data_IF_409417518721
#
_entry.id   IF_409417518721
#
_cell.length_a   1.000
_cell.length_b   1.000
_cell.length_c   1.000
_cell.angle_alpha   90.00
_cell.angle_beta   90.00
_cell.angle_gamma   90.00
#
_symmetry.space_group_name_H-M   'P 1'
#
loop_
_entity.id
_entity.type
_entity.pdbx_description
1 polymer ?
#
# COMPACT_ATOMS: atom_id res chain seq x y z
N UNK A 1 2.37 -3.58 7.75
CA UNK A 1 2.17 -3.93 9.03
C UNK A 1 1.37 -4.12 9.96
N UNK A 2 1.27 -2.81 10.55
CA UNK A 2 -0.51 -2.73 11.52
C UNK A 2 -1.56 -3.11 10.72
N UNK A 3 -1.99 -3.10 9.51
CA UNK A 3 -3.29 -4.43 9.62
C UNK A 3 -2.74 -5.98 9.55
N UNK A 4 -1.99 -6.30 9.36
CA UNK A 4 -1.62 -7.69 9.85
C UNK A 4 -1.34 -7.82 11.05
N UNK A 5 -0.96 -6.71 11.88
CA UNK A 5 -1.13 -7.35 13.23
C UNK A 5 -2.33 -7.48 14.20
N UNK A 6 -2.85 -6.04 13.01
CA UNK A 6 -4.89 -6.52 13.63
C UNK A 6 -5.64 -7.84 13.15
N UNK A 7 -5.31 -8.13 11.73
CA UNK A 7 -5.60 -9.51 11.38
C UNK A 7 -4.81 -10.49 11.93
N UNK A 8 -3.73 -10.92 12.22
CA UNK A 8 -3.11 -11.51 13.49
C UNK A 8 -3.99 -11.89 15.13
N UNK A 9 -4.45 -10.18 15.66
CA UNK A 9 -5.17 -10.76 16.60
C UNK A 9 -6.66 -11.48 16.49
N UNK A 10 -7.24 -10.93 15.23
CA UNK A 10 -8.45 -11.41 15.00
C UNK A 10 -8.41 -13.21 14.73
N UNK A 11 -7.50 -13.68 13.73
CA UNK A 11 -7.07 -15.30 13.72
C UNK A 11 -7.02 -16.10 15.19
N UNK A 12 -6.08 -15.29 15.78
CA UNK A 12 -5.34 -15.70 16.89
C UNK A 12 -6.48 -15.99 17.91
N UNK A 13 -7.40 -15.09 18.11
CA UNK A 13 -9.08 -15.35 18.58
C UNK A 13 -9.72 -16.45 18.08
N UNK A 14 -10.35 -16.78 17.14
CA UNK A 14 -10.64 -17.22 16.33
C UNK A 14 -10.44 -18.97 16.36
N UNK A 15 -9.23 -19.38 15.49
CA UNK A 15 -8.65 -20.25 15.40
C UNK A 15 -7.29 -21.04 15.56
N UNK A 16 -7.02 -20.15 16.95
CA UNK A 16 -5.98 -20.23 17.47
C UNK A 16 -4.57 -19.54 16.92
N UNK A 17 -3.63 -19.16 18.02
CA UNK A 17 -2.21 -18.88 18.45
C UNK A 17 -1.26 -19.32 16.88
N UNK A 18 -1.23 -20.84 17.10
CA UNK A 18 -0.68 -21.32 16.16
C UNK A 18 -0.75 -21.20 15.04
N UNK A 19 -2.12 -21.52 14.76
CA UNK A 19 -2.49 -21.15 12.82
C UNK A 19 -2.22 -19.42 12.60
N UNK A 20 -2.69 -18.71 13.45
CA UNK A 20 -2.34 -17.45 13.15
C UNK A 20 -0.67 -16.98 13.21
N UNK A 21 0.22 -17.38 13.36
CA UNK A 21 1.84 -17.51 13.52
C UNK A 21 2.33 -17.50 12.13
N UNK A 22 1.58 -19.05 11.59
CA UNK A 22 1.87 -19.77 10.45
C UNK A 22 1.19 -18.88 9.34
N UNK A 23 0.31 -18.56 9.48
CA UNK A 23 -0.96 -17.80 7.94
C UNK A 23 -0.51 -16.24 7.91
N UNK A 24 -0.43 -15.19 9.36
CA UNK A 24 0.25 -13.64 9.41
C UNK A 24 1.36 -13.23 10.22
N UNK A 25 1.56 -14.63 10.97
CA UNK A 25 2.85 -13.86 11.36
C UNK A 25 4.29 -14.24 9.89
N UNK A 26 3.70 -15.06 9.12
CA UNK A 26 4.59 -15.70 8.25
C UNK A 26 5.05 -14.40 7.37
N UNK A 27 3.53 -13.56 6.77
CA UNK A 27 3.62 -12.61 6.06
C UNK A 27 4.62 -11.38 6.38
N UNK A 28 4.59 -11.43 7.68
CA UNK A 28 5.48 -10.33 8.43
C UNK A 28 6.66 -10.19 8.59
N UNK A 29 7.23 -11.85 8.97
CA UNK A 29 8.51 -12.03 8.74
C UNK A 29 9.10 -11.65 7.47
N UNK A 30 8.18 -12.04 5.98
CA UNK A 30 8.82 -12.17 4.89
C UNK A 30 8.85 -10.60 3.96
N UNK A 31 7.66 -9.84 4.72
CA UNK A 31 7.70 -8.42 4.64
C UNK A 31 9.08 -7.54 5.59
N UNK A 32 9.23 -7.78 6.47
CA UNK A 32 9.83 -7.32 7.08
C UNK A 32 11.74 -7.06 7.07
N UNK A 33 11.52 -8.58 6.73
CA UNK A 33 13.28 -9.03 6.10
C UNK A 33 13.30 -9.17 4.88
N UNK A 34 12.36 -8.93 3.97
CA UNK A 34 12.54 -8.61 2.68
C UNK A 34 12.55 -6.83 2.24
N UNK A 35 12.23 -6.23 3.07
CA UNK A 35 12.53 -5.02 3.27
C UNK A 35 13.91 -4.43 3.79
N UNK A 36 14.36 -5.54 4.40
CA UNK A 36 15.65 -4.83 5.08
C UNK A 36 16.66 -5.75 4.36
N UNK A 37 16.67 -6.82 3.86
CA UNK A 37 17.32 -7.37 2.30
C UNK A 37 17.64 -6.15 1.22
N UNK A 38 16.52 -5.72 0.93
CA UNK A 38 16.57 -4.80 -0.48
C UNK A 38 17.30 -3.24 -0.12
N UNK A 39 16.80 -2.49 1.32
CA UNK A 39 17.49 -1.83 1.88
C UNK A 39 19.26 -2.29 1.44
N UNK A 40 19.34 -2.88 2.57
CA UNK A 40 20.73 -3.93 2.46
C UNK A 40 21.65 -3.96 0.84
N UNK A 41 20.65 -4.03 -0.23
CA UNK A 41 21.59 -4.28 -1.31
C UNK A 41 21.43 -2.68 -1.78
N UNK A 42 20.63 -1.36 -1.27
CA UNK A 42 20.86 -0.22 -1.85
C UNK A 42 22.01 0.24 -1.26
N UNK A 43 22.02 -0.10 0.12
CA UNK A 43 23.08 0.68 1.20
C UNK A 43 24.70 0.22 1.33
N UNK A 44 24.83 -1.13 0.71
CA UNK A 44 25.79 -2.04 0.70
C UNK A 44 26.48 -3.01 -0.06
N UNK A 45 27.77 -2.80 -0.81
CA UNK A 45 27.79 -3.10 -1.96
C UNK A 45 28.11 -4.92 -1.97
N UNK A 46 27.04 -5.75 -1.52
CA UNK A 46 26.66 -6.75 -1.06
C UNK A 46 26.00 -7.09 -2.74
N UNK A 47 26.29 -8.96 -3.14
CA UNK A 47 25.72 -9.03 -4.45
C UNK A 47 24.50 -9.41 -3.88
N UNK A 48 23.34 -9.28 -4.78
CA UNK A 48 21.78 -9.80 -4.33
C UNK A 48 21.74 -11.26 -4.43
N UNK A 49 22.49 -11.77 -4.21
CA UNK A 49 23.28 -13.39 -4.43
C UNK A 49 23.29 -13.61 -3.25
N UNK A 50 24.20 -12.37 -2.17
CA UNK A 50 25.15 -13.22 -1.10
C UNK A 50 24.27 -13.23 0.36
N UNK A 51 24.77 -14.58 1.25
CA UNK A 51 24.11 -14.93 1.93
C UNK A 51 24.27 -14.10 3.50
N UNK A 52 23.38 -12.93 2.92
CA UNK A 52 23.10 -12.01 4.13
C UNK A 52 22.37 -12.60 4.86
N UNK A 53 22.33 -12.02 6.34
CA UNK A 53 21.18 -12.80 7.62
C UNK A 53 19.77 -11.95 7.16
N UNK A 54 19.73 -11.18 6.57
CA UNK A 54 18.15 -10.67 5.66
C UNK A 54 18.11 -11.36 5.02
N UNK A 55 18.46 -11.92 4.02
CA UNK A 55 18.96 -13.12 2.50
C UNK A 55 17.86 -13.97 3.25
N UNK A 56 18.59 -14.74 4.24
CA UNK A 56 18.30 -16.15 4.95
C UNK A 56 16.84 -15.99 5.74
N UNK A 57 16.32 -14.82 6.45
CA UNK A 57 15.37 -14.62 7.16
C UNK A 57 14.11 -14.86 6.52
N UNK A 58 14.24 -13.88 4.99
CA UNK A 58 13.33 -13.73 3.75
C UNK A 58 12.94 -15.37 3.54
N UNK A 59 14.48 -15.93 2.99
CA UNK A 59 14.31 -17.60 2.94
C UNK A 59 13.23 -17.81 3.89
N UNK A 60 13.52 -18.23 4.92
CA UNK A 60 12.95 -18.76 5.94
C UNK A 60 11.11 -18.24 6.29
N UNK A 61 10.58 -17.13 6.05
CA UNK A 61 9.83 -16.79 6.16
C UNK A 61 9.24 -17.43 5.02
N UNK A 62 9.24 -17.18 3.70
CA UNK A 62 9.03 -18.07 2.75
C UNK A 62 8.91 -19.57 2.76
N UNK A 63 9.70 -20.30 3.78
CA UNK A 63 9.40 -21.62 3.65
C UNK A 63 8.36 -21.95 5.20
N UNK A 64 8.64 -21.08 5.93
CA UNK A 64 7.39 -20.44 7.09
C UNK A 64 6.15 -20.77 6.43
N UNK A 65 5.64 -19.59 5.36
CA UNK A 65 4.40 -19.90 4.67
C UNK A 65 3.84 -21.23 4.01
N UNK A 66 4.88 -21.26 3.27
CA UNK A 66 4.90 -22.88 2.69
C UNK A 66 4.68 -23.77 3.98
N UNK A 67 5.08 -24.23 4.93
CA UNK A 67 4.44 -25.31 5.76
C UNK A 67 3.52 -24.87 6.25
N UNK A 68 2.96 -23.23 6.51
CA UNK A 68 1.86 -22.63 6.96
C UNK A 68 0.75 -23.08 6.27
N UNK A 69 0.49 -22.90 4.59
CA UNK A 69 -0.37 -23.35 3.64
C UNK A 69 -0.60 -24.67 3.42
N UNK A 70 0.37 -25.39 3.83
CA UNK A 70 0.55 -26.77 3.73
C UNK A 70 -0.32 -27.77 5.06
N UNK A 71 -0.36 -27.05 5.82
CA UNK A 71 -0.45 -27.88 7.00
C UNK A 71 -1.63 -27.40 7.66
N UNK A 72 -2.30 -25.91 7.52
CA UNK A 72 -3.21 -25.56 8.34
C UNK A 72 -4.69 -25.42 7.24
N UNK A 73 -4.04 -24.96 5.97
CA UNK A 73 -5.30 -24.61 4.78
C UNK A 73 -5.58 -25.95 4.44
N UNK A 74 -5.03 -27.36 4.71
CA UNK A 74 -5.06 -28.45 3.86
C UNK A 74 -5.41 -29.06 2.46
N UNK A 75 -4.15 -27.44 2.16
CA UNK A 75 -4.25 -28.01 0.46
C UNK A 75 -3.49 -29.11 0.11
N UNK A 76 -2.69 -29.49 1.30
CA UNK A 76 -1.03 -30.13 0.76
C UNK A 76 -0.35 -29.74 0.54
N UNK A 77 0.80 -30.98 0.64
CA UNK A 77 2.38 -30.43 0.18
C UNK A 77 2.68 -29.88 -1.17
N UNK A 78 1.51 -30.28 -2.42
CA UNK A 78 2.06 -29.59 -3.50
C UNK A 78 0.94 -28.25 -3.65
N UNK A 79 0.10 -28.00 -3.53
CA UNK A 79 -0.27 -26.29 -2.96
C UNK A 79 0.05 -25.98 -2.05
N UNK A 80 0.91 -25.73 -0.67
CA UNK A 80 1.58 -24.98 -0.12
C UNK A 80 2.86 -24.46 -1.38
N UNK A 81 3.47 -25.30 -1.55
CA UNK A 81 4.52 -25.09 -2.47
C UNK A 81 4.23 -24.12 -3.91
N UNK A 82 3.48 -24.55 -4.15
CA UNK A 82 2.98 -23.77 -5.33
C UNK A 82 2.30 -22.10 -5.36
N UNK A 83 1.42 -22.53 -4.10
CA UNK A 83 0.74 -21.63 -3.57
C UNK A 83 1.88 -20.04 -2.88
N UNK A 84 2.53 -20.95 -2.03
CA UNK A 84 3.62 -20.09 -1.18
C UNK A 84 4.03 -18.98 -2.26
N UNK A 85 4.81 -18.85 -3.35
CA UNK A 85 4.97 -18.10 -4.50
C UNK A 85 3.96 -16.68 -4.69
N UNK A 86 3.17 -17.52 -5.46
CA UNK A 86 1.83 -16.52 -6.01
C UNK A 86 1.67 -15.41 -4.45
N UNK A 87 1.32 -16.06 -3.15
CA UNK A 87 0.96 -15.21 -2.20
C UNK A 87 1.86 -14.05 -2.12
N UNK A 88 3.50 -14.55 -1.87
CA UNK A 88 4.47 -13.63 -1.33
C UNK A 88 4.42 -12.40 -2.96
N UNK A 89 4.49 -12.78 -4.06
CA UNK A 89 4.15 -11.67 -4.90
C UNK A 89 3.12 -10.72 -4.68
N UNK A 90 2.00 -11.82 -4.39
CA UNK A 90 0.92 -10.63 -4.18
C UNK A 90 0.68 -9.64 -2.69
N UNK A 91 1.61 -10.35 -1.69
CA UNK A 91 2.24 -9.80 -0.98
C UNK A 91 2.86 -8.22 -0.69
N UNK A 92 3.89 -8.56 -1.98
CA UNK A 92 4.91 -7.66 -3.05
C UNK A 92 4.01 -6.50 -3.22
N UNK A 93 2.98 -6.69 -4.39
CA UNK A 93 2.21 -6.05 -5.32
C UNK A 93 1.41 -5.11 -4.23
N UNK A 94 1.00 -5.54 -2.97
CA UNK A 94 0.28 -4.85 -2.28
C UNK A 94 0.79 -3.75 -1.35
N UNK A 95 1.93 -4.27 -1.14
CA UNK A 95 3.30 -3.19 -0.63
C UNK A 95 3.46 -1.52 -1.98
N UNK A 96 4.12 -2.53 -3.23
CA UNK A 96 4.01 -1.92 -4.16
C UNK A 96 3.12 -0.61 -4.70
N UNK A 97 1.68 -1.15 -4.36
CA UNK A 97 0.72 -0.55 -4.86
C UNK A 97 0.58 1.17 -4.00
N UNK A 98 1.13 1.29 -3.00
CA UNK A 98 1.21 2.15 -1.84
C UNK A 98 2.36 3.12 -3.02
N UNK A 99 3.40 3.13 -3.65
CA UNK A 99 4.11 3.64 -4.47
C UNK A 99 2.78 4.77 -5.62
N UNK A 100 1.68 4.23 -5.90
CA UNK A 100 0.77 5.58 -6.77
C UNK A 100 0.85 6.43 -6.08
N UNK A 101 0.25 6.64 -4.47
CA UNK A 101 0.38 8.01 -3.85
C UNK A 101 1.39 9.05 -4.28
N UNK A 102 2.43 7.92 -4.03
CA UNK A 102 3.93 8.70 -4.19
C UNK A 102 4.18 9.44 -5.47
N UNK A 103 3.37 8.44 -6.16
CA UNK A 103 3.52 8.99 -7.87
C UNK A 103 3.10 10.08 -8.32
N UNK A 104 1.53 9.90 -7.74
CA UNK A 104 0.48 11.01 -8.00
C UNK A 104 1.31 12.62 -7.21
N UNK A 105 2.20 12.58 -6.27
CA UNK A 105 2.52 13.54 -5.51
C UNK A 105 3.52 13.78 -5.70
N UNK A 106 4.86 13.18 -6.27
CA UNK A 106 5.77 13.32 -7.15
C UNK A 106 5.66 14.12 -8.62
N UNK A 107 4.58 13.45 -9.25
CA UNK A 107 3.88 14.48 -10.73
C UNK A 107 3.46 15.99 -10.14
N UNK A 108 3.10 15.97 -9.29
CA UNK A 108 2.36 17.48 -8.59
C UNK A 108 3.47 18.42 -8.27
N UNK A 109 4.78 17.70 -7.22
CA UNK A 109 5.72 18.79 -7.71
C UNK A 109 6.28 19.01 -8.41
N UNK A 110 6.88 18.21 -9.52
CA UNK A 110 7.76 18.28 -10.95
C UNK A 110 6.31 19.56 -11.48
N UNK A 111 4.92 19.09 -11.66
CA UNK A 111 4.40 20.17 -12.08
C UNK A 111 4.81 21.54 -11.57
N UNK A 112 4.58 21.77 -10.43
CA UNK A 112 4.62 23.01 -9.69
C UNK A 112 6.18 23.54 -10.01
N UNK A 113 7.00 22.88 -9.92
CA UNK A 113 8.72 23.05 -10.18
C UNK A 113 8.91 23.85 -11.81
N UNK A 114 8.58 23.03 -12.25
CA UNK A 114 8.43 23.41 -14.10
C UNK A 114 7.54 24.81 -14.56
N UNK A 115 6.59 24.89 -13.50
CA UNK A 115 5.71 26.32 -13.35
C UNK A 115 6.66 27.49 -13.00
N UNK A 116 7.61 27.22 -11.95
CA UNK A 116 8.36 27.80 -11.33
C UNK A 116 9.91 27.91 -12.21
N UNK A 117 10.37 27.69 -12.70
CA UNK A 117 11.33 27.68 -13.85
C UNK A 117 11.39 28.03 -14.83
N UNK A 118 10.26 27.40 -15.40
CA UNK A 118 9.45 28.47 -16.98
C UNK A 118 8.96 29.76 -16.86
N UNK A 119 7.61 29.91 -15.36
CA UNK A 119 7.05 30.76 -15.54
C UNK A 119 8.16 32.07 -14.95
N UNK A 120 9.21 31.65 -14.37
CA UNK A 120 10.13 32.53 -13.79
C UNK A 120 11.37 33.60 -14.97
N UNK A 121 11.56 32.30 -15.69
CA UNK A 121 12.20 32.58 -16.95
C UNK A 121 11.61 33.40 -18.34
N UNK A 122 10.24 33.33 -18.14
CA UNK A 122 9.24 33.96 -19.19
C UNK A 122 8.99 35.66 -18.58
N UNK A 123 9.16 35.72 -17.70
CA UNK A 123 8.92 37.27 -16.76
C UNK A 123 10.76 37.87 -16.58
N UNK A 124 11.42 36.87 -17.07
CA UNK A 124 12.76 37.81 -16.78
C UNK A 124 13.18 37.79 -18.23
N UNK A 125 13.34 37.32 -19.29
CA UNK A 125 13.66 37.04 -20.33
C UNK A 125 13.83 38.07 -21.34
N UNK A 126 13.23 39.54 -21.01
CA UNK A 126 13.12 40.50 -21.35
C UNK A 126 12.58 41.23 -23.03
N UNK A 127 11.01 40.13 -22.50
CA UNK A 127 10.01 40.48 -23.62
C UNK A 127 9.24 41.46 -23.21
N UNK A 128 9.19 42.19 -22.15
CA UNK A 128 8.98 43.54 -21.97
C UNK A 128 7.66 43.56 -21.14
N UNK A 129 6.71 44.48 -20.95
CA UNK A 129 5.25 44.31 -19.99
C UNK A 129 4.25 42.98 -20.37
N UNK A 130 4.12 42.68 -21.56
CA UNK A 130 3.75 41.56 -22.22
C UNK A 130 3.86 40.44 -21.39
N UNK A 131 5.21 40.00 -21.36
CA UNK A 131 5.85 38.64 -21.16
C UNK A 131 5.78 38.46 -19.87
N UNK A 132 6.05 39.63 -18.84
CA UNK A 132 5.57 39.65 -17.54
C UNK A 132 3.95 39.46 -16.57
N UNK A 133 2.82 40.24 -17.39
CA UNK A 133 2.07 39.67 -17.36
C UNK A 133 1.58 38.34 -18.37
N UNK A 134 1.87 37.85 -19.05
CA UNK A 134 1.37 36.46 -19.76
C UNK A 134 2.07 35.76 -18.74
N UNK A 135 3.53 35.28 -18.02
CA UNK A 135 4.35 34.33 -17.25
C UNK A 135 3.58 34.64 -15.68
N UNK A 136 3.11 35.91 -15.27
CA UNK A 136 2.22 35.60 -13.91
C UNK A 136 0.70 34.84 -13.97
N UNK A 137 0.39 34.91 -15.08
CA UNK A 137 -1.22 34.19 -15.69
C UNK A 137 -0.06 32.95 -15.51
N UNK A 138 0.06 32.42 -16.92
CA UNK A 138 0.17 31.32 -16.72
C UNK A 138 0.93 30.33 -15.30
N UNK A 139 1.60 31.23 -14.59
CA UNK A 139 2.29 30.72 -13.27
C UNK A 139 0.84 30.57 -11.95
N UNK A 140 0.40 31.73 -12.11
CA UNK A 140 -1.02 31.48 -11.30
C UNK A 140 -1.80 30.45 -11.58
N UNK A 141 -2.21 29.97 -12.90
CA UNK A 141 -2.92 28.74 -13.32
C UNK A 141 -2.57 27.57 -13.05
N UNK A 142 -1.12 27.46 -13.45
CA UNK A 142 -0.17 26.13 -13.45
C UNK A 142 -0.42 25.97 -11.73
N UNK A 143 -0.19 27.31 -10.81
CA UNK A 143 -0.20 26.46 -9.76
C UNK A 143 -1.33 25.57 -8.82
N UNK A 144 -2.61 26.88 -9.18
CA UNK A 144 -3.80 26.27 -9.16
C UNK A 144 -4.02 24.94 -9.29
N UNK A 145 -3.95 24.65 -10.32
CA UNK A 145 -3.86 23.45 -11.16
C UNK A 145 -3.63 21.90 -10.42
N UNK A 146 -1.75 22.36 -10.21
CA UNK A 146 -1.19 21.84 -9.08
C UNK A 146 -1.23 21.40 -8.03
N UNK A 147 -2.26 22.50 -7.46
CA UNK A 147 -2.88 22.08 -5.47
C UNK A 147 -4.09 21.07 -6.16
N UNK A 148 -5.03 21.97 -6.98
CA UNK A 148 -6.47 21.11 -7.30
C UNK A 148 -5.59 19.47 -7.74
N UNK A 149 -5.08 19.35 -8.41
CA UNK A 149 -4.55 17.67 -8.70
C UNK A 149 -3.83 17.03 -7.47
N UNK A 150 -3.04 17.96 -6.44
CA UNK A 150 -2.27 17.73 -5.13
C UNK A 150 -3.32 17.01 -4.22
N UNK A 151 -4.90 17.51 -3.96
CA UNK A 151 -5.84 17.81 -2.82
C UNK A 151 -6.46 16.37 -3.29
N UNK A 152 -7.27 16.74 -4.83
CA UNK A 152 -7.97 15.12 -5.27
C UNK A 152 -7.60 14.25 -5.43
N UNK A 153 -6.38 14.09 -6.23
CA UNK A 153 -5.90 12.69 -6.36
C UNK A 153 -5.20 11.99 -5.42
N UNK A 154 -4.57 12.22 -4.83
CA UNK A 154 -4.79 11.76 -3.31
C UNK A 154 -5.47 11.12 -2.71
N UNK A 155 -6.17 11.71 -2.32
CA UNK A 155 -7.72 11.61 -1.68
C UNK A 155 -8.44 10.63 -2.14
N UNK A 156 -8.77 10.60 -3.34
CA UNK A 156 -9.19 9.35 -3.99
C UNK A 156 -8.28 8.01 -3.86
N UNK A 157 -7.05 8.10 -4.45
CA UNK A 157 -6.38 6.94 -4.28
C UNK A 157 -5.82 6.52 -2.89
N UNK A 158 -6.13 7.68 -1.84
CA UNK A 158 -5.79 6.88 -0.46
C UNK A 158 -7.29 6.31 0.12
N UNK A 159 -8.22 6.88 -0.40
CA UNK A 159 -9.32 6.08 0.19
C UNK A 159 -9.44 4.41 -0.52
N UNK A 160 -8.99 4.27 -2.05
CA UNK A 160 -9.15 2.86 -2.75
C UNK A 160 -7.74 2.70 -1.61
N UNK A 161 -6.68 2.83 -1.40
CA UNK A 161 -5.68 1.69 -0.65
C UNK A 161 -6.87 1.52 0.52
N UNK A 162 -7.01 2.34 1.54
CA UNK A 162 -7.62 1.85 2.79
C UNK A 162 -8.64 0.86 2.63
N UNK A 163 -9.58 0.56 1.45
CA UNK A 163 -10.91 -0.35 1.03
C UNK A 163 -10.36 -1.08 0.39
N UNK A 164 -9.15 -1.40 -0.22
CA UNK A 164 -8.74 -2.63 -0.92
C UNK A 164 -7.26 -3.08 -0.48
N UNK A 165 -6.51 -2.63 0.27
CA UNK A 165 -5.47 -2.89 1.09
C UNK A 165 -4.76 -3.01 1.97
N UNK A 166 -5.83 -2.20 2.67
CA UNK A 166 -5.87 -1.89 4.47
C UNK A 166 -7.21 -2.77 4.68
N UNK A 167 -8.64 -2.92 4.64
CA UNK A 167 -9.26 -3.45 4.85
C UNK A 167 -9.18 -4.96 4.77
N UNK A 168 -8.90 -5.59 3.28
CA UNK A 168 -8.65 -6.76 2.83
C UNK A 168 -7.64 -7.62 3.50
N UNK A 169 -6.81 -7.14 4.55
CA UNK A 169 -6.23 -7.69 5.92
C UNK A 169 -6.86 -8.05 7.26
N UNK A 170 -7.94 -7.76 7.28
CA UNK A 170 -8.84 -7.92 9.07
C UNK A 170 -9.78 -8.09 9.09
N UNK A 171 -10.54 -7.57 8.17
CA UNK A 171 -11.79 -7.58 7.34
C UNK A 171 -12.66 -8.73 6.55
N UNK A 172 -13.37 -9.83 6.75
CA UNK A 172 -13.59 -10.99 5.78
C UNK A 172 -15.07 -10.93 5.33
N UNK A 173 -15.64 -9.34 5.43
CA UNK A 173 -17.31 -9.32 5.08
C UNK A 173 -18.39 -10.18 5.28
N UNK A 174 -18.01 -11.32 6.28
CA UNK A 174 -19.17 -12.42 7.17
C UNK A 174 -19.83 -12.36 7.96
N UNK A 175 -19.84 -10.60 8.17
CA UNK A 175 -21.04 -10.65 9.56
C UNK A 175 -22.32 -10.80 8.99
N UNK A 176 -22.62 -10.94 10.09
CA UNK A 176 -24.68 -10.96 9.86
C UNK A 176 -24.68 -9.35 10.21
N UNK A 177 -25.61 -8.95 9.32
CA UNK A 177 -26.25 -7.67 9.54
C UNK A 177 -27.48 -7.68 10.77
N UNK A 178 -27.46 -6.88 11.72
CA UNK A 178 -28.04 -6.83 13.10
C UNK A 178 -29.15 -6.36 12.86
N UNK A 179 -30.01 -7.35 12.64
CA UNK A 179 -31.39 -7.16 12.78
C UNK A 179 -32.00 -6.53 13.94
N UNK A 180 -32.30 -5.70 14.33
CA UNK A 180 -32.87 -4.93 16.02
C UNK A 180 -33.93 -6.12 16.07
N UNK A 181 -34.47 -6.61 17.16
CA UNK A 181 -35.38 -7.13 18.16
C UNK A 181 -36.77 -5.97 17.92
N UNK A 182 -37.71 -6.54 16.53
CA UNK A 182 -38.57 -6.19 15.82
C UNK A 182 -39.13 -4.55 16.22
N UNK A 183 -38.90 -3.60 15.79
CA UNK A 183 -39.93 -2.25 15.97
C UNK A 183 -39.08 -1.36 14.69
N UNK A 184 -39.93 -0.41 14.78
CA UNK A 184 -39.63 0.45 13.51
C UNK A 184 -38.62 1.66 13.92
N UNK A 185 -37.73 1.70 12.90
CA UNK A 185 -36.83 2.34 13.60
C UNK A 185 -36.71 3.89 13.22
N UNK A 186 -37.25 4.68 14.54
CA UNK A 186 -37.67 5.97 14.47
C UNK A 186 -36.96 6.77 13.96
N UNK A 187 -35.19 6.41 13.54
CA UNK A 187 -33.96 7.57 13.19
C UNK A 187 -33.45 6.72 11.99
N UNK A 188 -33.56 6.01 11.52
CA UNK A 188 -32.58 5.02 10.71
C UNK A 188 -33.38 4.25 9.25
N UNK A 189 -33.58 4.70 8.16
CA UNK A 189 -34.45 4.20 7.18
C UNK A 189 -33.75 2.88 6.68
N UNK A 190 -34.35 1.67 7.29
CA UNK A 190 -34.00 0.45 6.64
C UNK A 190 -35.63 0.12 5.81
N UNK A 191 -35.39 0.16 5.01
CA UNK A 191 -36.50 -0.37 3.78
C UNK A 191 -36.83 -1.92 4.27
N UNK A 192 -38.17 -1.70 5.23
CA UNK A 192 -38.85 -2.94 5.20
C UNK A 192 -39.01 -4.22 4.22
#
# INVERSE_FOLDING_TARGET
MFGFILGFINVARAHGVVAAFFEKGSWMIILAAGTLHIYGFLTSDQGVFDATPYAIATLVGVVCLIIGLAVFEKFGWAGGLIMGPIETFGLLANTLSYLRVMGVGVAGVKIAEVSITMGWDLMWSGGGVVSIVLGLVLFVLIQAFALALGLLSPSIHAARLHFVEWMGKFYDGSGRVFTPLGGRTLHTEGQS
#
